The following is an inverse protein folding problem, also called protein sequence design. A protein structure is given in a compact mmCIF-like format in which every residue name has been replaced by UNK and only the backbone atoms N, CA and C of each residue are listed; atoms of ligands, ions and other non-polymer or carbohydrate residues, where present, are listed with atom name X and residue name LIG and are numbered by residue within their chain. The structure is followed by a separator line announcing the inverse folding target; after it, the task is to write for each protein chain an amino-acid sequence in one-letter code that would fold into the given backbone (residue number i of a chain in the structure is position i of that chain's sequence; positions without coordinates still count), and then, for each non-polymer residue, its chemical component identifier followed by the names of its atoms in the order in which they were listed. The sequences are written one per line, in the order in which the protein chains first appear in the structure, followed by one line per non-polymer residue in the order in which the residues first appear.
data_IF_594076882075
#
_entry.id   IF_594076882075
#
_cell.length_a   1.000
_cell.length_b   1.000
_cell.length_c   1.000
_cell.angle_alpha   90.00
_cell.angle_beta   90.00
_cell.angle_gamma   90.00
#
_symmetry.space_group_name_H-M   'P 1'
#
loop_
_entity.id
_entity.type
_entity.pdbx_description
1 polymer ?
#
# COMPACT_ATOMS: atom_id res chain seq x y z
N UNK A 1 -10.08 -37.42 -7.92
CA UNK A 1 -8.91 -36.97 -8.09
C UNK A 1 -9.12 -36.43 -9.23
N UNK A 2 -8.75 -35.06 -8.95
CA UNK A 2 -9.11 -33.69 -10.14
C UNK A 2 -6.93 -33.83 -10.50
N UNK A 3 -7.18 -34.22 -12.02
CA UNK A 3 -5.83 -33.61 -12.27
C UNK A 3 -5.54 -32.53 -12.41
N UNK A 4 -4.12 -32.29 -12.46
CA UNK A 4 -3.43 -30.89 -12.16
C UNK A 4 -2.98 -30.55 -13.59
N UNK A 5 -3.30 -29.58 -14.47
CA UNK A 5 -3.32 -29.01 -15.53
C UNK A 5 -1.64 -28.29 -14.89
N UNK A 6 -0.52 -28.19 -16.02
CA UNK A 6 0.73 -27.44 -15.72
C UNK A 6 1.00 -26.15 -16.73
N UNK A 7 0.81 -25.28 -16.26
CA UNK A 7 1.62 -23.89 -17.06
C UNK A 7 2.13 -23.96 -18.15
N UNK A 8 1.88 -24.04 -19.60
CA UNK A 8 3.01 -23.50 -20.87
C UNK A 8 4.01 -22.35 -20.45
N UNK A 9 5.25 -22.54 -20.75
CA UNK A 9 5.82 -21.25 -21.01
C UNK A 9 6.27 -20.83 -21.84
N UNK A 10 6.49 -19.11 -22.26
CA UNK A 10 8.38 -18.79 -23.38
C UNK A 10 6.71 -18.12 -24.17
N UNK A 11 7.44 -17.11 -24.08
CA UNK A 11 7.47 -15.68 -25.34
C UNK A 11 8.31 -14.61 -24.88
N UNK A 12 9.96 -14.74 -25.38
CA UNK A 12 10.65 -14.26 -25.38
C UNK A 12 10.84 -12.54 -26.35
N UNK A 13 11.34 -11.29 -25.72
CA UNK A 13 12.24 -10.55 -26.03
C UNK A 13 11.42 -9.65 -27.29
N UNK A 14 11.55 -8.34 -27.52
CA UNK A 14 12.13 -7.03 -27.97
C UNK A 14 12.49 -6.16 -27.94
N UNK A 15 13.56 -5.53 -26.64
CA UNK A 15 13.84 -4.27 -26.51
C UNK A 15 14.93 -3.78 -27.90
N UNK A 16 14.94 -2.76 -28.38
CA UNK A 16 15.91 -2.41 -28.87
C UNK A 16 17.21 -1.83 -28.07
N UNK A 17 18.01 -2.27 -28.52
CA UNK A 17 18.93 -2.01 -27.92
C UNK A 17 20.25 -0.67 -28.87
N UNK A 18 20.66 0.17 -28.54
CA UNK A 18 21.52 1.12 -29.22
C UNK A 18 22.34 2.32 -28.35
N UNK A 19 23.50 1.60 -28.56
CA UNK A 19 25.25 1.91 -28.79
C UNK A 19 26.32 1.85 -29.62
N UNK A 20 27.01 2.08 -29.82
CA UNK A 20 28.01 3.42 -29.12
C UNK A 20 28.55 4.78 -30.55
N UNK A 21 28.98 5.45 -30.01
CA UNK A 21 29.65 6.95 -30.95
C UNK A 21 29.40 7.89 -31.47
N UNK A 22 30.76 8.85 -31.53
CA UNK A 22 31.83 9.22 -30.86
C UNK A 22 32.43 10.00 -31.54
N UNK A 23 33.04 10.97 -30.54
CA UNK A 23 34.25 11.91 -30.57
C UNK A 23 33.78 13.36 -30.18
N UNK A 24 34.70 13.99 -30.09
CA UNK A 24 34.73 15.30 -29.08
C UNK A 24 34.93 16.09 -29.86
N UNK A 25 34.37 17.63 -28.92
CA UNK A 25 34.72 18.56 -29.56
C UNK A 25 34.94 19.88 -28.23
N UNK A 26 35.91 19.66 -27.95
CA UNK A 26 36.65 20.79 -26.94
C UNK A 26 35.55 21.92 -27.39
N UNK A 27 35.17 22.74 -26.46
CA UNK A 27 35.57 24.01 -26.07
C UNK A 27 34.84 24.47 -24.80
N UNK A 28 36.06 24.98 -24.10
CA UNK A 28 35.62 26.17 -23.40
C UNK A 28 34.92 27.22 -22.95
N UNK A 29 33.86 27.67 -22.02
CA UNK A 29 33.89 28.74 -21.74
C UNK A 29 33.32 27.82 -19.84
N UNK A 30 34.45 28.61 -19.63
CA UNK A 30 33.69 29.01 -18.01
C UNK A 30 32.50 29.87 -18.01
N UNK A 31 30.98 30.09 -17.53
CA UNK A 31 30.08 30.75 -16.64
C UNK A 31 29.73 29.77 -15.61
N UNK A 32 30.11 30.18 -14.56
CA UNK A 32 29.59 31.01 -13.38
C UNK A 32 28.63 30.39 -12.33
N UNK A 33 28.69 30.11 -11.48
CA UNK A 33 28.18 29.16 -9.91
C UNK A 33 26.93 30.12 -10.10
N UNK A 34 26.09 29.18 -10.79
CA UNK A 34 24.31 29.39 -10.48
C UNK A 34 24.02 28.58 -9.49
N UNK A 35 24.75 28.67 -8.33
CA UNK A 35 24.10 28.24 -6.50
C UNK A 35 22.51 27.83 -6.41
N UNK A 36 22.30 26.54 -7.05
CA UNK A 36 20.56 26.57 -6.90
C UNK A 36 20.62 26.58 -5.48
N UNK A 37 20.03 27.90 -4.56
CA UNK A 37 19.42 27.99 -3.48
C UNK A 37 17.96 27.64 -3.70
N UNK A 38 18.24 26.25 -3.42
CA UNK A 38 16.70 25.40 -3.12
C UNK A 38 16.56 25.63 -1.24
N UNK A 39 15.97 26.85 -0.85
CA UNK A 39 15.31 27.05 0.25
C UNK A 39 14.26 25.95 0.35
N UNK A 40 14.35 24.73 0.44
CA UNK A 40 13.28 23.83 0.94
C UNK A 40 12.65 24.56 2.18
N UNK A 41 12.24 25.62 2.60
CA UNK A 41 11.35 25.77 3.82
C UNK A 41 9.97 24.82 3.66
N UNK A 42 10.20 23.86 4.27
CA UNK A 42 9.11 22.99 4.68
C UNK A 42 8.82 23.49 6.30
N UNK A 43 8.25 24.76 6.24
CA UNK A 43 7.41 25.05 7.21
C UNK A 43 5.71 24.81 7.07
N UNK A 44 6.00 23.67 7.95
CA UNK A 44 4.71 23.16 8.17
C UNK A 44 3.68 24.53 9.40
N UNK A 45 2.63 24.93 8.36
CA UNK A 45 2.07 26.44 9.44
C UNK A 45 1.68 26.01 10.89
N UNK A 46 2.51 26.83 11.49
CA UNK A 46 1.62 26.38 12.69
C UNK A 46 0.27 26.53 13.10
N UNK A 47 -0.46 25.57 13.94
CA UNK A 47 -1.68 25.32 13.79
C UNK A 47 -2.38 26.98 14.54
N UNK A 48 -3.09 27.51 13.84
CA UNK A 48 -3.50 28.44 14.77
C UNK A 48 -4.30 28.15 15.44
N UNK A 49 -4.09 28.71 16.93
CA UNK A 49 -4.80 28.15 18.03
C UNK A 49 -6.43 29.12 18.02
N UNK A 50 -7.01 28.46 17.11
CA UNK A 50 -8.66 29.08 17.50
C UNK A 50 -9.00 28.11 18.48
N UNK A 51 -9.38 29.16 19.44
CA UNK A 51 -10.39 28.05 20.35
C UNK A 51 -11.32 27.80 19.81
N UNK A 52 -11.25 26.70 19.86
CA UNK A 52 -12.36 25.58 19.03
C UNK A 52 -13.65 25.90 20.41
N UNK A 53 -14.78 27.14 20.34
CA UNK A 53 -15.67 28.00 20.89
C UNK A 53 -16.20 26.64 20.75
N UNK A 54 -16.84 26.15 21.92
CA UNK A 54 -17.92 24.79 22.34
C UNK A 54 -19.32 24.94 21.50
N UNK A 55 -19.22 25.42 20.47
CA UNK A 55 -20.88 25.25 19.88
C UNK A 55 -20.84 24.32 19.16
N UNK A 56 -21.98 23.53 19.36
CA UNK A 56 -22.29 22.02 18.27
C UNK A 56 -22.93 22.87 17.50
N UNK A 57 -22.39 23.04 16.40
CA UNK A 57 -22.55 23.63 15.08
C UNK A 57 -23.89 22.51 14.80
N UNK A 58 -25.07 23.17 14.73
CA UNK A 58 -26.44 22.67 14.01
C UNK A 58 -25.92 22.77 12.59
N UNK A 59 -25.97 21.24 12.41
CA UNK A 59 -25.61 21.03 10.78
C UNK A 59 -26.63 22.20 10.04
N UNK A 60 -26.69 22.34 9.31
CA UNK A 60 -27.35 23.52 8.43
C UNK A 60 -28.10 22.74 7.41
N UNK A 61 -29.45 23.02 7.51
CA UNK A 61 -31.18 22.24 6.55
C UNK A 61 -30.32 21.91 5.69
N UNK A 62 -29.50 21.96 4.74
CA UNK A 62 -29.20 21.54 3.30
C UNK A 62 -28.54 20.21 3.59
N UNK A 63 -27.52 20.29 4.54
CA UNK A 63 -26.63 19.05 5.27
C UNK A 63 -27.32 18.29 5.52
N UNK A 64 -28.39 18.26 6.33
CA UNK A 64 -29.02 17.46 6.80
C UNK A 64 -30.14 16.78 5.75
N UNK A 65 -30.91 17.90 4.86
CA UNK A 65 -31.40 17.45 3.80
C UNK A 65 -30.88 16.15 2.87
N UNK A 66 -29.72 16.27 2.15
CA UNK A 66 -28.24 15.82 1.60
C UNK A 66 -28.36 14.14 2.41
N UNK A 67 -27.85 14.42 3.65
CA UNK A 67 -27.41 13.08 4.17
C UNK A 67 -28.94 12.13 4.68
N UNK A 68 -29.98 12.93 4.93
CA UNK A 68 -30.96 12.24 4.75
C UNK A 68 -31.16 11.33 3.50
N UNK A 69 -31.37 12.02 2.41
CA UNK A 69 -31.44 11.93 0.54
C UNK A 69 -30.61 10.49 0.31
N UNK A 70 -28.76 10.29 0.75
CA UNK A 70 -28.07 9.60 0.47
C UNK A 70 -28.21 8.07 1.63
N UNK A 71 -28.68 8.93 2.86
CA UNK A 71 -28.51 7.55 4.06
C UNK A 71 -30.15 6.38 3.12
N UNK A 72 -31.25 7.14 2.69
CA UNK A 72 -32.69 6.35 2.14
C UNK A 72 -31.75 5.92 1.33
N UNK A 73 -31.25 6.63 -0.14
CA UNK A 73 -30.51 5.57 -1.18
C UNK A 73 -30.20 4.54 -0.87
N UNK A 74 -29.31 4.23 -0.04
CA UNK A 74 -28.06 3.43 0.40
C UNK A 74 -28.84 2.08 1.33
N UNK A 75 -29.73 2.34 2.29
CA UNK A 75 -30.30 1.74 2.67
C UNK A 75 -31.85 0.67 2.04
N UNK A 76 -31.94 1.58 1.20
CA UNK A 76 -32.87 0.90 -0.26
C UNK A 76 -31.63 0.24 -1.11
N UNK A 77 -30.46 0.59 -1.47
CA UNK A 77 -29.98 -0.25 -2.21
C UNK A 77 -29.40 -1.70 -1.56
N UNK A 78 -29.24 -1.41 -0.13
CA UNK A 78 -28.78 -2.43 0.59
C UNK A 78 -29.63 -3.92 1.11
N UNK A 79 -30.90 -3.14 1.33
CA UNK A 79 -32.26 -3.86 1.64
C UNK A 79 -32.58 -4.93 0.46
N UNK A 80 -32.43 -4.45 -0.72
CA UNK A 80 -32.59 -4.78 -2.55
C UNK A 80 -31.38 -6.19 -2.37
N UNK A 81 -30.24 -5.78 -1.90
CA UNK A 81 -29.17 -6.58 -2.39
C UNK A 81 -29.55 -8.06 -1.07
N UNK A 82 -29.32 -7.45 0.33
CA UNK A 82 -29.77 -8.32 1.08
C UNK A 82 -31.19 -9.39 0.73
N UNK A 83 -32.09 -9.47 -0.08
CA UNK A 83 -33.03 -10.25 -0.26
C UNK A 83 -32.75 -10.53 -1.45
N UNK A 84 -31.58 -10.60 -2.34
CA UNK A 84 -31.26 -11.25 -3.41
C UNK A 84 -31.26 -12.48 -3.14
N UNK A 85 -31.93 -13.89 -3.34
CA UNK A 85 -31.69 -15.40 -2.60
C UNK A 85 -30.08 -16.30 -3.47
N UNK A 86 -29.16 -16.56 -2.71
CA UNK A 86 -27.82 -16.48 -2.81
C UNK A 86 -26.94 -15.82 -3.14
N UNK A 87 -26.82 -13.75 -2.65
CA UNK A 87 -26.32 -13.05 -2.31
C UNK A 87 -25.20 -13.58 -1.03
N UNK A 88 -24.29 -13.94 -1.35
CA UNK A 88 -23.29 -13.95 0.09
C UNK A 88 -23.63 -12.94 1.26
N UNK A 89 -23.92 -13.31 2.40
CA UNK A 89 -23.81 -12.95 3.53
C UNK A 89 -22.19 -11.06 3.20
N UNK A 90 -22.65 -10.29 3.28
CA UNK A 90 -21.83 -8.83 3.44
C UNK A 90 -21.02 -9.33 4.41
N UNK A 91 -19.35 -9.47 4.06
CA UNK A 91 -18.34 -9.74 4.58
C UNK A 91 -18.25 -8.45 5.51
N UNK A 92 -18.23 -8.75 6.62
CA UNK A 92 -18.73 -8.15 7.90
C UNK A 92 -16.89 -7.99 8.33
N UNK A 93 -16.40 -6.53 8.30
CA UNK A 93 -15.39 -6.67 8.95
C UNK A 93 -15.31 -6.41 10.48
N UNK A 94 -13.82 -7.36 10.39
CA UNK A 94 -13.45 -7.59 11.68
C UNK A 94 -12.89 -6.24 12.30
N UNK A 95 -12.93 -6.60 13.70
CA UNK A 95 -12.87 -4.90 14.72
C UNK A 95 -11.14 -5.30 15.11
N UNK A 96 -11.01 -3.39 14.45
CA UNK A 96 -9.48 -3.04 14.25
C UNK A 96 -8.49 -3.98 15.42
N UNK A 97 -9.11 -3.87 16.16
CA UNK A 97 -8.46 -4.77 17.78
C UNK A 97 -8.96 -6.16 18.07
N UNK A 98 -9.84 -6.57 16.97
CA UNK A 98 -9.85 -8.05 17.31
C UNK A 98 -9.09 -9.18 16.73
N UNK A 99 -8.21 -9.62 17.46
CA UNK A 99 -7.87 -10.98 16.98
C UNK A 99 -8.43 -12.15 16.72
N UNK A 100 -10.15 -11.80 17.22
CA UNK A 100 -11.08 -13.30 16.63
C UNK A 100 -11.31 -13.65 15.09
N UNK A 101 -10.83 -12.75 14.24
CA UNK A 101 -11.06 -13.31 13.42
C UNK A 101 -9.87 -13.83 12.44
N UNK A 102 -8.48 -13.88 13.13
CA UNK A 102 -7.78 -14.00 12.51
C UNK A 102 -7.45 -15.83 12.16
N UNK A 103 -6.58 -16.33 11.76
CA UNK A 103 -6.32 -17.64 11.75
C UNK A 103 -5.44 -18.21 12.60
N UNK A 104 -4.83 -17.51 13.03
CA UNK A 104 -3.76 -18.16 14.08
C UNK A 104 -3.98 -17.98 15.30
N UNK A 105 -4.42 -18.80 15.70
CA UNK A 105 -4.44 -18.96 17.33
C UNK A 105 -3.25 -18.95 18.22
N UNK A 106 -3.81 -18.86 19.65
CA UNK A 106 -2.31 -19.39 20.60
C UNK A 106 -1.92 -20.66 20.71
N UNK A 107 -2.64 -21.37 20.53
CA UNK A 107 -2.13 -23.25 20.27
C UNK A 107 -1.12 -23.05 19.07
N UNK A 108 -0.75 -22.25 17.81
CA UNK A 108 0.17 -22.42 16.92
C UNK A 108 1.55 -22.47 18.01
N UNK A 109 1.26 -21.34 19.34
CA UNK A 109 2.56 -21.14 19.60
C UNK A 109 3.48 -22.51 20.38
N UNK A 110 2.27 -23.45 20.49
CA UNK A 110 2.83 -24.65 20.99
C UNK A 110 3.15 -25.84 20.20
N UNK A 111 2.98 -25.71 18.86
CA UNK A 111 3.29 -26.73 17.97
C UNK A 111 5.12 -26.30 17.50
N UNK A 112 5.51 -27.75 18.33
CA UNK A 112 7.16 -27.92 18.11
C UNK A 112 7.29 -27.24 16.11
N UNK A 113 8.69 -26.44 15.97
CA UNK A 113 8.93 -26.54 14.67
C UNK A 113 9.17 -27.95 13.73
N UNK A 114 9.28 -28.12 12.86
CA UNK A 114 8.87 -29.41 12.12
C UNK A 114 10.72 -29.72 11.59
N UNK A 115 10.86 -31.34 12.19
CA UNK A 115 12.38 -31.54 12.52
C UNK A 115 13.26 -31.47 10.76
N UNK A 116 12.25 -31.39 10.15
CA UNK A 116 13.40 -31.26 8.35
C UNK A 116 12.95 -29.40 8.15
N UNK A 117 12.24 -28.59 8.70
CA UNK A 117 12.46 -27.14 8.24
C UNK A 117 13.06 -26.77 8.51
N UNK A 118 13.87 -25.85 8.02
CA UNK A 118 15.38 -25.18 8.18
C UNK A 118 14.73 -23.94 8.00
N UNK A 119 15.25 -22.91 8.95
CA UNK A 119 15.49 -21.28 8.56
C UNK A 119 16.23 -21.22 7.67
N UNK A 120 15.66 -20.24 6.41
CA UNK A 120 16.87 -19.68 5.44
C UNK A 120 17.80 -18.81 6.29
N UNK A 121 18.94 -18.99 5.62
CA UNK A 121 19.88 -18.57 6.83
C UNK A 121 19.96 -16.97 6.19
N UNK A 122 19.48 -16.24 6.21
CA UNK A 122 19.53 -14.89 5.28
C UNK A 122 19.94 -13.38 6.48
N UNK A 123 20.99 -12.68 6.46
CA UNK A 123 20.71 -11.75 7.46
C UNK A 123 19.79 -10.96 7.65
N UNK A 124 19.59 -10.34 8.31
CA UNK A 124 19.14 -9.34 9.15
C UNK A 124 18.96 -8.06 8.33
N UNK A 125 17.73 -7.45 8.04
CA UNK A 125 17.80 -6.31 7.28
C UNK A 125 18.06 -5.17 8.49
N UNK A 126 19.40 -4.44 7.77
CA UNK A 126 20.07 -3.48 8.53
C UNK A 126 18.92 -2.18 8.42
N UNK A 127 18.07 -2.00 7.60
CA UNK A 127 17.54 -0.26 7.21
C UNK A 127 18.34 0.03 6.54
N UNK A 128 19.67 0.38 5.96
CA UNK A 128 20.44 1.45 5.35
C UNK A 128 20.74 0.74 4.13
N UNK A 129 20.45 -0.25 3.83
CA UNK A 129 21.22 -1.22 2.57
C UNK A 129 19.86 -1.52 1.77
N UNK A 130 19.79 -1.17 0.43
CA UNK A 130 18.78 -0.95 -0.39
C UNK A 130 17.89 -2.16 -0.44
N UNK A 131 16.67 -2.19 -0.52
CA UNK A 131 15.75 -3.53 0.09
C UNK A 131 15.86 -4.85 -1.50
N UNK A 132 16.59 -4.40 -2.75
CA UNK A 132 16.69 -5.32 -3.55
C UNK A 132 18.37 -5.78 -3.43
N UNK A 133 19.08 -4.89 -3.04
CA UNK A 133 20.50 -5.53 -2.77
C UNK A 133 20.37 -6.11 -1.60
N UNK A 134 19.55 -6.04 -0.75
CA UNK A 134 19.14 -7.36 0.62
C UNK A 134 18.93 -8.52 0.35
N UNK A 135 18.09 -8.36 -1.01
CA UNK A 135 16.92 -9.89 -1.10
C UNK A 135 17.98 -10.39 -1.94
N UNK A 136 19.17 -9.74 -2.58
CA UNK A 136 19.65 -10.27 -4.19
C UNK A 136 20.89 -11.31 -2.99
N UNK A 137 21.83 -10.90 -1.85
CA UNK A 137 22.59 -11.38 -0.99
C UNK A 137 21.62 -13.01 -0.80
N UNK A 138 20.18 -13.03 -0.30
CA UNK A 138 19.60 -14.21 0.43
C UNK A 138 19.57 -15.73 -0.37
N UNK A 139 19.85 -14.98 -1.86
CA UNK A 139 19.65 -16.46 -2.66
C UNK A 139 21.11 -17.18 -3.69
N UNK A 140 22.36 -16.99 -2.66
CA UNK A 140 23.79 -17.04 -2.73
C UNK A 140 24.04 -18.47 -2.16
#
# INVERSE_FOLDING_TARGET
MPTLETPNSGTGMNLPTTAPGGDASMREKAMDAQTYDVEDSDSEPEPDKRASDGAARAESPMIAHLHQMFSERLDAMQSMVERLQGVAPPIRKSNPDSYADTPFTDEITLIEMPRKFSFPSIKPYDGTTDPYDHVAQANK
#
